data_IF_995671563940
#
_entry.id   IF_995671563940
#
_cell.length_a   1.000
_cell.length_b   1.000
_cell.length_c   1.000
_cell.angle_alpha   90.00
_cell.angle_beta   90.00
_cell.angle_gamma   90.00
#
_symmetry.space_group_name_H-M   'P 1'
#
loop_
_entity.id
_entity.type
_entity.pdbx_description
1 polymer ?
#
# COMPACT_ATOMS: atom_id res chain seq x y z
N UNK A 1 9.63 18.03 3.16
CA UNK A 1 9.79 17.57 4.51
C UNK A 1 10.16 17.90 5.25
N UNK A 2 9.40 18.31 6.20
CA UNK A 2 9.98 18.77 7.87
C UNK A 2 10.37 18.14 8.73
N UNK A 3 10.82 18.70 9.77
CA UNK A 3 11.60 17.78 11.09
C UNK A 3 10.07 17.33 11.74
N UNK A 4 9.05 17.56 11.34
CA UNK A 4 7.85 16.99 12.06
C UNK A 4 7.52 16.04 11.43
N UNK A 5 8.04 15.73 10.15
CA UNK A 5 7.89 14.32 9.32
C UNK A 5 8.81 13.33 10.28
N UNK A 6 9.86 13.88 10.05
CA UNK A 6 10.77 12.88 10.51
C UNK A 6 10.27 12.42 12.04
N UNK A 7 10.16 12.94 12.56
CA UNK A 7 9.89 12.60 14.80
C UNK A 7 8.36 11.67 14.12
N UNK A 8 7.44 12.20 13.29
CA UNK A 8 6.50 11.37 13.53
C UNK A 8 6.94 9.96 12.78
N UNK A 9 7.94 9.75 11.82
CA UNK A 9 8.75 9.06 11.10
C UNK A 9 9.14 7.70 12.14
N UNK A 10 9.29 8.41 13.42
CA UNK A 10 10.42 7.84 14.36
C UNK A 10 9.46 7.00 15.39
N UNK A 11 8.18 7.81 15.47
CA UNK A 11 6.81 7.24 16.59
C UNK A 11 6.11 6.05 15.70
N UNK A 12 6.49 6.08 14.46
CA UNK A 12 5.48 4.85 13.56
C UNK A 12 6.92 3.61 13.65
N UNK A 13 8.04 4.00 13.74
CA UNK A 13 9.14 2.78 13.60
C UNK A 13 8.80 2.47 14.81
N UNK A 14 8.89 3.14 15.89
CA UNK A 14 8.60 2.21 17.65
C UNK A 14 7.18 1.57 17.46
N UNK A 15 6.20 1.61 16.34
CA UNK A 15 5.38 0.67 17.11
C UNK A 15 5.75 -0.58 15.56
N UNK A 16 6.89 -0.34 15.21
CA UNK A 16 7.10 -1.74 14.14
C UNK A 16 6.06 -2.10 13.25
N UNK A 17 5.46 -1.09 12.60
CA UNK A 17 4.73 -1.85 11.57
C UNK A 17 5.56 -2.64 10.17
N UNK A 18 4.68 -3.42 9.82
CA UNK A 18 4.83 -4.18 8.34
C UNK A 18 5.11 -3.13 7.54
N UNK A 19 6.59 -3.54 6.80
CA UNK A 19 6.46 -2.78 5.33
C UNK A 19 5.81 -2.63 4.93
N UNK A 20 5.04 -3.67 3.80
CA UNK A 20 4.13 -3.22 3.32
C UNK A 20 2.33 -2.47 4.14
N UNK A 21 2.53 -2.66 5.14
CA UNK A 21 1.25 -1.91 5.78
C UNK A 21 1.93 -0.43 5.86
N UNK A 22 3.39 0.08 5.66
CA UNK A 22 3.69 1.56 5.88
C UNK A 22 3.46 1.81 4.15
N UNK A 23 3.83 0.97 3.12
CA UNK A 23 3.61 1.35 2.16
C UNK A 23 2.32 1.61 1.34
N UNK A 24 0.82 0.90 1.93
CA UNK A 24 -0.42 0.83 1.84
C UNK A 24 -1.19 2.29 2.40
N UNK A 25 -0.25 2.05 3.79
CA UNK A 25 -0.69 3.92 4.57
C UNK A 25 -0.47 5.23 3.48
N UNK A 26 0.92 4.87 3.16
CA UNK A 26 1.09 6.07 2.28
C UNK A 26 0.45 6.29 0.85
N UNK A 27 0.43 5.20 0.47
CA UNK A 27 -1.16 5.30 -0.94
C UNK A 27 -2.47 6.27 -0.25
N UNK A 28 -2.80 5.65 0.53
CA UNK A 28 -3.83 5.93 1.69
C UNK A 28 -4.33 7.86 1.55
N UNK A 29 -2.68 8.59 2.13
CA UNK A 29 -2.78 9.40 2.54
C UNK A 29 -1.95 10.28 1.37
N UNK A 30 -1.25 9.48 0.26
CA UNK A 30 -0.79 10.28 -0.91
C UNK A 30 -1.60 11.14 -2.00
N UNK A 31 -1.12 12.59 -2.32
CA UNK A 31 -1.75 13.14 -3.57
C UNK A 31 -1.34 12.45 -4.61
N UNK A 32 -1.99 13.21 -5.58
CA UNK A 32 -1.82 12.08 -6.78
C UNK A 32 -0.84 11.97 -7.16
N UNK A 33 -0.14 12.78 -7.13
CA UNK A 33 1.44 13.11 -8.06
C UNK A 33 2.53 11.76 -6.93
N UNK A 34 2.25 12.12 -5.85
CA UNK A 34 2.87 11.00 -4.99
C UNK A 34 2.35 9.47 -5.32
N UNK A 35 0.79 9.27 -5.32
CA UNK A 35 0.53 8.40 -5.55
C UNK A 35 0.88 7.31 -6.71
N UNK A 36 1.26 8.16 -7.94
CA UNK A 36 1.62 7.66 -8.87
C UNK A 36 2.88 6.97 -9.25
N UNK A 37 3.62 7.79 -8.21
CA UNK A 37 5.63 7.66 -7.41
C UNK A 37 5.34 5.78 -7.07
N UNK A 38 4.69 5.88 -6.27
CA UNK A 38 4.42 4.96 -5.66
C UNK A 38 3.98 3.61 -6.15
N UNK A 39 2.63 3.69 -7.11
CA UNK A 39 2.46 2.76 -8.16
C UNK A 39 3.38 2.26 -8.86
N UNK A 40 4.09 3.52 -9.65
CA UNK A 40 5.44 2.82 -10.23
C UNK A 40 6.21 1.92 -9.69
N UNK A 41 6.70 2.45 -8.31
CA UNK A 41 7.68 1.27 -7.55
C UNK A 41 7.08 -0.07 -7.37
N UNK A 42 5.69 0.01 -6.83
CA UNK A 42 5.13 -0.89 -6.13
C UNK A 42 3.58 -1.34 -6.56
N UNK A 43 3.63 -1.57 -7.70
CA UNK A 43 2.10 -1.64 -8.66
C UNK A 43 2.18 -2.96 -8.23
N UNK A 44 2.20 -3.93 -7.75
CA UNK A 44 1.90 -5.48 -7.07
C UNK A 44 0.81 -4.75 -5.51
N UNK A 45 1.59 -4.16 -5.14
CA UNK A 45 0.78 -3.57 -3.99
C UNK A 45 -0.64 -2.47 -3.82
N UNK A 46 -0.44 -2.08 -4.72
CA UNK A 46 -1.29 -1.06 -5.74
C UNK A 46 -2.78 -1.78 -5.94
N UNK A 47 -2.48 -2.53 -6.76
CA UNK A 47 -3.08 -3.70 -7.34
C UNK A 47 -4.04 -4.50 -5.84
N UNK A 48 -3.24 -5.15 -5.08
CA UNK A 48 -3.71 -5.81 -3.89
C UNK A 48 -4.82 -5.00 -2.96
N UNK A 49 -3.97 -3.62 -2.98
CA UNK A 49 -4.86 -2.59 -1.88
C UNK A 49 -5.99 -2.11 -2.79
N UNK A 50 -6.06 -2.05 -3.72
CA UNK A 50 -7.12 -1.90 -4.89
C UNK A 50 -8.41 -2.93 -4.61
N UNK A 51 -7.93 -4.48 -4.48
CA UNK A 51 -8.47 -5.58 -4.75
C UNK A 51 -9.33 -5.57 -3.31
N UNK A 52 -8.63 -5.62 -2.65
CA UNK A 52 -8.97 -5.81 -0.68
C UNK A 52 -10.05 -4.37 -0.67
N UNK A 53 -10.14 -3.25 -1.07
CA UNK A 53 -10.93 -1.94 -0.98
C UNK A 53 -12.22 -2.27 -1.47
N UNK A 54 -12.00 -3.12 -2.71
CA UNK A 54 -13.28 -3.65 -2.88
C UNK A 54 -13.86 -4.94 -2.19
N UNK A 55 -13.26 -5.71 -1.95
CA UNK A 55 -13.44 -6.79 -0.93
C UNK A 55 -14.32 -7.02 0.38
N UNK A 56 -15.55 -7.77 0.38
CA UNK A 56 -16.04 -8.27 1.58
C UNK A 56 -15.18 -8.02 2.62
N UNK A 57 -14.43 -7.37 3.83
CA UNK A 57 -14.29 -7.10 5.09
C UNK A 57 -12.31 -7.23 4.65
N UNK A 58 -11.96 -6.89 3.47
CA UNK A 58 -11.08 -6.76 3.49
C UNK A 58 -9.89 -7.89 2.41
N UNK A 59 -10.80 -9.28 2.66
CA UNK A 59 -10.38 -10.07 2.55
C UNK A 59 -10.33 -10.99 0.94
N UNK A 60 -9.41 -11.44 0.38
CA UNK A 60 -9.86 -12.20 -0.95
C UNK A 60 -9.79 -13.40 -0.90
N UNK A 61 -10.59 -13.78 -1.67
CA UNK A 61 -10.94 -14.85 -2.02
C UNK A 61 -9.46 -16.05 -2.51
N UNK A 62 -9.62 -17.11 -3.26
CA UNK A 62 -8.17 -17.80 -3.83
C UNK A 62 -8.09 -17.29 -5.22
N UNK A 63 -9.40 -17.25 -5.89
CA UNK A 63 -9.60 -16.65 -6.97
C UNK A 63 -9.01 -15.22 -7.57
N UNK A 64 -9.80 -14.32 -6.13
CA UNK A 64 -8.77 -13.31 -6.38
C UNK A 64 -7.62 -12.92 -6.17
N UNK A 65 -7.09 -13.94 -5.50
CA UNK A 65 -5.48 -13.44 -5.00
C UNK A 65 -4.93 -13.87 -6.34
N UNK A 66 -5.66 -15.34 -7.15
CA UNK A 66 -4.55 -15.63 -7.93
C UNK A 66 -5.18 -14.94 -9.15
N UNK A 67 -5.98 -14.28 -9.52
CA UNK A 67 -6.24 -13.02 -10.49
C UNK A 67 -4.94 -11.79 -10.28
N UNK A 68 -5.26 -11.32 -9.03
CA UNK A 68 -3.97 -10.57 -8.44
C UNK A 68 -2.60 -10.78 -9.11
N UNK A 69 -2.47 -11.82 -9.00
CA UNK A 69 -0.84 -12.79 -9.16
C UNK A 69 -0.77 -12.51 -10.55
N UNK A 70 -1.55 -13.14 -11.70
CA UNK A 70 -1.70 -12.62 -13.05
C UNK A 70 -1.40 -11.05 -13.55
N UNK A 71 -2.07 -10.74 -12.94
CA UNK A 71 -2.24 -9.31 -13.44
C UNK A 71 -1.34 -8.13 -12.77
N UNK A 72 -0.80 -8.89 -11.73
CA UNK A 72 0.86 -8.18 -11.19
C UNK A 72 1.94 -8.34 -11.69
N UNK A 73 1.76 -8.85 -13.05
CA UNK A 73 3.02 -9.65 -13.89
C UNK A 73 2.79 -9.01 -15.03
N UNK A 74 1.89 -8.61 -15.28
CA UNK A 74 1.69 -7.08 -16.66
C UNK A 74 2.57 -6.29 -16.97
#
# INVERSE_FOLDING_TARGET
MSMYDYEVSQEIDRQDPPFYALIMAAMRKASTRNLEKLRDAWPEVWNELQARYHASGGALTDDERAALVEGGHA
#
